data_IF_989600139017
#
_entry.id   IF_989600139017
#
_cell.length_a   1.000
_cell.length_b   1.000
_cell.length_c   1.000
_cell.angle_alpha   90.00
_cell.angle_beta   90.00
_cell.angle_gamma   90.00
#
_symmetry.space_group_name_H-M   'P 1'
#
loop_
_entity.id
_entity.type
_entity.pdbx_description
1 polymer ?
#
# COMPACT_ATOMS: atom_id res chain seq x y z
N UNK A 1 2.57 -7.50 -21.28
CA UNK A 1 1.73 -8.32 -20.19
C UNK A 1 2.67 -7.80 -19.18
N UNK A 2 2.47 -6.23 -19.06
CA UNK A 2 3.68 -5.53 -17.57
C UNK A 2 2.91 -5.79 -16.51
N UNK A 3 3.77 -6.36 -15.75
CA UNK A 3 3.08 -7.03 -14.31
C UNK A 3 4.10 -5.35 -13.71
N UNK A 4 3.12 -4.79 -13.53
CA UNK A 4 3.19 -3.02 -11.88
C UNK A 4 3.57 -3.66 -10.88
N UNK A 5 4.49 -4.94 -10.55
CA UNK A 5 4.04 -5.19 -9.24
C UNK A 5 4.69 -4.06 -8.10
N UNK A 6 3.64 -2.97 -7.71
CA UNK A 6 3.74 -2.09 -6.82
C UNK A 6 3.97 -2.54 -4.89
N UNK A 7 4.90 -2.27 -4.39
CA UNK A 7 5.15 -2.99 -2.76
C UNK A 7 5.30 -1.98 -2.24
N UNK A 8 4.17 -1.50 -1.24
CA UNK A 8 4.37 -0.73 -0.39
C UNK A 8 4.88 -0.85 1.12
N UNK A 9 6.00 -0.07 1.51
CA UNK A 9 6.42 -0.47 2.96
C UNK A 9 6.37 0.53 4.02
N UNK A 10 5.25 -0.20 5.08
CA UNK A 10 4.41 0.62 6.09
C UNK A 10 5.11 0.23 7.17
N UNK A 11 5.94 1.18 8.24
CA UNK A 11 6.28 1.05 9.50
C UNK A 11 5.08 2.18 10.24
N UNK A 12 4.79 1.01 11.09
CA UNK A 12 4.06 1.67 12.30
C UNK A 12 4.61 2.75 13.18
N UNK A 13 5.78 2.92 13.58
CA UNK A 13 6.51 3.80 14.29
C UNK A 13 6.83 5.06 13.75
N UNK A 14 6.87 5.25 12.42
CA UNK A 14 7.13 6.07 11.60
C UNK A 14 7.36 5.80 10.28
N UNK A 15 6.34 6.52 9.33
CA UNK A 15 6.09 6.42 8.25
C UNK A 15 6.47 6.98 7.22
N UNK A 16 7.70 5.73 6.38
CA UNK A 16 8.37 6.19 5.58
C UNK A 16 7.82 5.58 4.19
N UNK A 17 7.49 6.67 3.17
CA UNK A 17 6.89 6.30 2.02
C UNK A 17 7.59 6.40 0.94
N UNK A 18 7.82 4.98 -0.08
CA UNK A 18 8.82 5.41 -1.08
C UNK A 18 8.10 5.08 -2.40
N UNK A 19 7.92 5.52 -3.43
CA UNK A 19 7.74 4.78 -4.45
C UNK A 19 8.66 3.81 -4.59
N UNK A 20 8.46 2.49 -5.61
CA UNK A 20 8.93 1.35 -5.80
C UNK A 20 9.10 0.97 -7.23
N UNK A 21 8.76 1.61 -7.65
CA UNK A 21 8.26 1.83 -8.92
C UNK A 21 9.87 3.47 -9.63
N UNK A 22 9.71 3.11 -11.20
CA UNK A 22 10.52 4.23 -12.08
C UNK A 22 9.93 5.88 -11.57
N UNK A 23 10.73 6.55 -11.47
CA UNK A 23 10.03 8.11 -10.78
C UNK A 23 9.36 8.32 -12.25
N UNK A 24 9.30 8.13 -13.25
CA UNK A 24 8.26 7.97 -14.73
C UNK A 24 7.10 7.35 -14.41
N UNK A 25 7.33 6.44 -13.69
CA UNK A 25 5.61 5.24 -13.29
C UNK A 25 4.60 6.46 -13.37
N UNK A 26 3.29 5.84 -14.59
CA UNK A 26 2.01 6.61 -14.53
C UNK A 26 1.45 6.72 -13.16
N UNK A 27 1.53 6.16 -11.97
CA UNK A 27 0.87 6.26 -10.87
C UNK A 27 2.08 6.52 -9.80
N UNK A 28 2.33 7.79 -9.09
CA UNK A 28 3.25 8.07 -8.37
C UNK A 28 2.66 8.32 -6.91
N UNK A 29 2.91 7.32 -5.70
CA UNK A 29 2.56 7.77 -4.55
C UNK A 29 2.90 9.14 -3.94
N UNK A 30 2.03 9.92 -3.21
CA UNK A 30 1.91 11.41 -2.85
C UNK A 30 2.30 11.15 -1.47
N UNK A 31 1.34 10.49 -0.82
CA UNK A 31 0.80 10.61 0.48
C UNK A 31 0.10 9.60 1.13
N UNK A 32 0.36 8.76 2.33
CA UNK A 32 -0.22 7.95 3.18
C UNK A 32 -0.71 8.04 4.32
N UNK A 33 -1.88 8.55 4.99
CA UNK A 33 -2.13 8.58 6.45
C UNK A 33 -2.66 7.30 6.70
N UNK A 34 -3.02 6.88 8.45
CA UNK A 34 -3.26 5.87 8.82
C UNK A 34 -3.81 6.79 10.33
N UNK A 35 -5.17 6.18 10.52
CA UNK A 35 -5.76 6.97 11.57
C UNK A 35 -6.19 5.40 13.06
N UNK A 36 -6.06 5.25 13.88
CA UNK A 36 -5.17 5.96 14.72
C UNK A 36 -3.44 6.06 14.60
N UNK A 37 -2.81 6.48 14.93
CA UNK A 37 -1.58 6.46 14.12
C UNK A 37 -0.72 6.59 16.19
N UNK A 38 0.34 5.83 16.53
CA UNK A 38 0.72 4.68 16.59
C UNK A 38 -0.47 2.92 16.61
N UNK A 39 -1.38 2.46 16.11
CA UNK A 39 -1.83 1.47 15.93
C UNK A 39 -1.69 0.22 16.68
N UNK A 40 -3.00 0.04 17.66
CA UNK A 40 -2.17 -1.38 18.46
C UNK A 40 -3.76 -2.08 17.83
N UNK A 41 -2.81 -3.55 17.23
CA UNK A 41 -3.60 -3.97 16.70
C UNK A 41 -4.11 -5.01 18.20
N UNK A 42 -5.27 -5.28 18.10
CA UNK A 42 -6.18 -5.45 17.03
C UNK A 42 -7.52 -4.26 17.24
N UNK A 43 -6.79 -3.34 17.08
CA UNK A 43 -7.95 -1.97 16.74
C UNK A 43 -8.35 -2.11 15.05
N UNK A 44 -9.55 -1.23 15.08
CA UNK A 44 -9.61 -1.07 13.83
C UNK A 44 -8.93 0.35 13.08
N UNK A 45 -8.61 0.80 11.54
CA UNK A 45 -8.18 2.03 11.46
C UNK A 45 -8.51 1.82 10.42
N UNK A 46 -8.16 3.31 9.79
CA UNK A 46 -8.63 3.96 8.29
C UNK A 46 -7.19 4.25 7.86
N UNK A 47 -7.42 3.50 6.20
CA UNK A 47 -5.94 3.99 5.81
C UNK A 47 -6.30 4.70 4.49
N UNK A 48 -6.03 5.79 4.28
CA UNK A 48 -6.03 7.04 2.92
C UNK A 48 -4.87 6.97 2.45
N UNK A 49 -4.92 6.95 1.04
CA UNK A 49 -3.91 6.61 0.20
C UNK A 49 -4.00 7.76 -1.26
N UNK A 50 -3.01 8.48 -1.07
CA UNK A 50 -2.99 9.70 -2.48
C UNK A 50 -1.62 9.09 -3.27
N UNK A 51 -2.67 9.59 -4.42
CA UNK A 51 -1.95 9.28 -5.96
C UNK A 51 -1.50 10.33 -6.65
N UNK A 52 -0.78 10.46 -7.69
CA UNK A 52 -0.72 11.17 -8.57
C UNK A 52 -0.68 10.53 -9.96
N UNK A 53 -1.94 10.64 -10.93
CA UNK A 53 -1.41 10.24 -11.92
C UNK A 53 -0.62 11.30 -12.88
N UNK A 54 0.16 10.73 -14.10
CA UNK A 54 0.90 11.78 -14.99
C UNK A 54 -0.03 11.68 -16.47
N UNK A 55 -0.54 10.63 -16.64
CA UNK A 55 -1.70 10.37 -17.76
C UNK A 55 -3.20 9.56 -17.49
N UNK A 56 -3.80 9.78 -18.15
CA UNK A 56 -5.43 8.79 -17.67
C UNK A 56 -5.15 7.97 -17.91
N UNK A 57 -6.11 6.86 -16.39
CA UNK A 57 -6.11 5.27 -16.22
C UNK A 57 -7.47 5.17 -16.73
N UNK A 58 -7.26 4.59 -17.86
CA UNK A 58 -8.90 4.03 -18.83
C UNK A 58 -8.51 2.58 -18.15
N UNK A 59 -9.58 2.05 -17.35
CA UNK A 59 -9.76 0.62 -17.48
C UNK A 59 -9.89 0.01 -17.99
N UNK A 60 -9.87 -1.58 -17.65
CA UNK A 60 -9.81 -2.45 -16.02
C UNK A 60 -8.31 -2.15 -15.71
N UNK A 61 -8.27 -1.61 -14.38
CA UNK A 61 -7.12 -1.26 -13.44
C UNK A 61 -6.84 -2.30 -12.67
N UNK A 62 -5.95 -2.88 -12.42
CA UNK A 62 -5.08 -3.96 -11.61
C UNK A 62 -4.20 -3.32 -10.49
N UNK A 63 -4.24 -3.31 -9.06
CA UNK A 63 -3.87 -3.14 -8.05
C UNK A 63 -3.61 -4.81 -7.08
N UNK A 64 -2.32 -4.42 -7.20
CA UNK A 64 -1.48 -5.58 -5.81
C UNK A 64 -1.53 -4.54 -4.70
N UNK A 65 -1.81 -4.77 -3.59
CA UNK A 65 -1.22 -3.89 -2.27
C UNK A 65 -0.44 -5.61 -1.24
N UNK A 66 0.48 -5.02 -0.84
CA UNK A 66 1.01 -5.92 -0.24
C UNK A 66 1.66 -5.05 0.96
N UNK A 67 1.27 -5.52 2.40
CA UNK A 67 1.59 -4.96 3.67
C UNK A 67 2.41 -6.32 4.59
N UNK A 68 3.57 -5.88 4.75
CA UNK A 68 4.11 -7.09 5.50
C UNK A 68 4.25 -6.21 7.32
N UNK A 69 4.19 -6.61 8.17
CA UNK A 69 4.71 -6.39 9.85
C UNK A 69 5.90 -6.61 9.87
N UNK A 70 6.60 -6.00 10.89
CA UNK A 70 8.07 -6.44 11.36
C UNK A 70 7.76 -7.04 12.29
N UNK A 71 7.99 -8.31 12.87
CA UNK A 71 7.76 -8.91 14.01
C UNK A 71 8.72 -9.45 14.78
N UNK A 72 9.73 -9.23 15.92
CA UNK A 72 10.56 -9.84 15.88
C UNK A 72 11.70 -9.93 15.27
N UNK A 73 12.04 -8.91 14.35
CA UNK A 73 13.39 -9.25 12.72
C UNK A 73 12.45 -9.92 11.60
N UNK A 74 11.18 -10.73 11.97
CA UNK A 74 10.83 -11.39 10.88
C UNK A 74 9.76 -10.58 10.06
N UNK A 75 9.79 -10.16 8.45
CA UNK A 75 8.81 -9.64 7.97
C UNK A 75 7.81 -10.56 7.39
N UNK A 76 6.67 -10.23 8.20
CA UNK A 76 5.57 -11.30 8.07
C UNK A 76 4.83 -10.49 7.39
N UNK A 77 4.10 -11.44 6.08
CA UNK A 77 3.16 -10.69 5.08
C UNK A 77 1.72 -10.82 5.76
N UNK A 78 0.72 -9.60 6.08
CA UNK A 78 -0.10 -9.95 6.42
C UNK A 78 -1.35 -10.07 5.89
N UNK A 79 -1.99 -11.17 5.89
CA UNK A 79 -2.67 -11.90 4.61
C UNK A 79 -4.14 -10.98 4.22
N UNK A 80 -5.05 -10.92 2.82
CA UNK A 80 -5.73 -10.47 2.89
C UNK A 80 -6.89 -10.88 3.72
N UNK A 81 -8.23 -10.01 4.51
CA UNK A 81 -9.28 -10.55 5.16
C UNK A 81 -9.70 -9.32 5.24
N UNK A 82 -11.33 -9.58 4.76
CA UNK A 82 -11.79 -8.92 4.63
C UNK A 82 -11.64 -7.25 3.68
N UNK A 83 -10.78 -7.51 2.18
CA UNK A 83 -10.73 -6.64 1.92
C UNK A 83 -9.33 -5.40 2.40
N UNK A 84 -8.75 -6.34 3.72
CA UNK A 84 -7.66 -5.57 4.52
C UNK A 84 -6.37 -6.42 4.08
N UNK A 85 -5.38 -6.01 4.37
CA UNK A 85 -4.16 -6.92 4.12
C UNK A 85 -3.80 -6.40 2.77
N UNK A 86 -2.76 -7.78 2.65
CA UNK A 86 -2.13 -8.31 1.15
C UNK A 86 -3.10 -8.43 0.09
N UNK A 87 -3.92 -7.11 0.00
CA UNK A 87 -5.21 -7.72 -1.26
C UNK A 87 -4.82 -7.11 -2.77
N UNK A 88 -5.33 -7.71 -3.45
CA UNK A 88 -5.79 -7.90 -5.09
C UNK A 88 -7.10 -7.13 -5.51
N UNK A 89 -7.26 -5.61 -5.68
CA UNK A 89 -8.33 -4.85 -5.97
C UNK A 89 -8.34 -5.01 -7.89
N UNK A 90 -9.18 -4.93 -8.29
CA UNK A 90 -9.94 -4.83 -9.19
C UNK A 90 -10.84 -3.85 -9.22
N UNK A 91 -10.99 -2.76 -10.63
CA UNK A 91 -11.82 -1.99 -10.98
C UNK A 91 -13.64 -2.42 -11.84
#
# INVERSE_FOLDING_TARGET
>A
MISHLFVVLISLDNTSLKNCGASNDVIQLTNLQIIPHPMKIPSSAIFSLYVKTTEDIVGPIKTEFKLHKVVWGFNIEVPCTDGVGSCKYDD
#
